data_IF_207096434723
#
_entry.id   IF_207096434723
#
_cell.length_a   1.000
_cell.length_b   1.000
_cell.length_c   1.000
_cell.angle_alpha   90.00
_cell.angle_beta   90.00
_cell.angle_gamma   90.00
#
_symmetry.space_group_name_H-M   'P 1'
#
loop_
_entity.id
_entity.type
_entity.pdbx_description
1 polymer ?
#
# COMPACT_ATOMS: atom_id res chain seq x y z
N UNK A 1 -4.73 34.11 -12.24
CA UNK A 1 -5.44 33.85 -10.34
C UNK A 1 -5.51 32.38 -10.51
N UNK A 2 -4.94 31.89 -9.53
CA UNK A 2 -5.34 30.57 -9.17
C UNK A 2 -6.81 30.05 -9.05
N UNK A 3 -6.81 28.85 -9.35
CA UNK A 3 -8.35 28.97 -9.54
C UNK A 3 -9.04 27.96 -8.68
N UNK A 4 -7.98 27.72 -7.56
CA UNK A 4 -8.19 26.94 -6.63
C UNK A 4 -7.70 27.36 -5.04
N UNK A 5 -8.50 26.55 -4.11
CA UNK A 5 -7.84 27.35 -2.59
C UNK A 5 -6.75 26.72 -2.52
N UNK A 6 -5.46 27.05 -1.82
CA UNK A 6 -3.65 26.91 -1.64
C UNK A 6 -4.40 26.08 -0.20
N UNK A 7 -3.11 25.34 -0.38
CA UNK A 7 -3.38 24.64 1.49
C UNK A 7 -4.51 23.57 1.70
N UNK A 8 -5.00 23.05 0.45
CA UNK A 8 -6.21 22.75 1.12
C UNK A 8 -6.13 21.27 0.71
N UNK A 9 -5.55 20.81 -0.76
CA UNK A 9 -5.30 19.71 -1.16
C UNK A 9 -3.94 18.93 -1.12
N UNK A 10 -3.85 17.65 -0.22
CA UNK A 10 -2.90 16.92 0.62
C UNK A 10 -1.08 17.72 0.43
N UNK A 11 -2.06 18.31 1.72
CA UNK A 11 -1.53 19.17 3.10
C UNK A 11 -1.44 18.02 4.26
N UNK A 12 -0.25 17.92 5.44
CA UNK A 12 -0.29 17.44 6.28
C UNK A 12 0.30 18.12 7.16
N UNK A 13 -0.03 18.28 8.58
CA UNK A 13 0.18 19.14 9.91
C UNK A 13 1.22 18.42 10.55
N UNK A 14 2.39 18.88 10.99
CA UNK A 14 2.69 18.37 11.83
C UNK A 14 3.11 18.33 13.02
N UNK A 15 2.98 17.40 13.78
CA UNK A 15 2.91 17.50 14.91
C UNK A 15 4.09 17.54 16.11
N UNK A 16 4.25 18.13 16.81
CA UNK A 16 5.50 18.30 17.75
C UNK A 16 6.82 18.65 17.24
N UNK A 17 6.91 19.19 15.97
CA UNK A 17 8.08 19.17 15.38
C UNK A 17 8.74 17.82 14.58
N UNK A 18 7.91 16.64 14.74
CA UNK A 18 8.06 15.62 13.97
C UNK A 18 7.68 15.73 12.61
N UNK A 19 8.91 15.96 11.76
CA UNK A 19 8.60 16.20 10.21
C UNK A 19 8.95 14.57 9.61
N UNK A 20 9.75 13.89 10.10
CA UNK A 20 9.58 12.20 9.59
C UNK A 20 8.55 11.52 9.47
N UNK A 21 7.93 11.84 10.44
CA UNK A 21 6.66 11.17 10.90
C UNK A 21 5.20 11.38 9.73
N UNK A 22 5.00 13.14 9.46
CA UNK A 22 4.31 13.81 8.80
C UNK A 22 4.59 13.01 7.52
N UNK A 23 6.06 13.29 6.86
CA UNK A 23 6.59 12.69 5.88
C UNK A 23 6.33 11.00 5.48
N UNK A 24 6.16 10.54 6.70
CA UNK A 24 5.59 9.13 6.24
C UNK A 24 4.12 9.02 6.21
N UNK A 25 3.63 9.43 6.63
CA UNK A 25 2.16 9.73 6.30
C UNK A 25 1.74 10.52 4.94
N UNK A 26 2.74 11.56 4.36
CA UNK A 26 2.31 12.01 2.63
C UNK A 26 3.13 11.09 2.00
N UNK A 27 3.79 10.47 2.10
CA UNK A 27 4.65 9.39 1.23
C UNK A 27 4.90 8.22 1.60
N UNK A 28 5.13 7.42 0.87
CA UNK A 28 5.15 6.16 0.76
C UNK A 28 6.73 5.49 0.81
N UNK A 29 7.44 6.02 1.55
CA UNK A 29 8.62 4.74 1.84
C UNK A 29 8.54 4.12 3.39
N UNK A 30 8.07 3.11 2.73
CA UNK A 30 8.10 1.76 3.97
C UNK A 30 9.37 2.29 4.84
N UNK A 31 9.36 2.10 6.00
CA UNK A 31 10.54 1.97 6.61
C UNK A 31 10.75 0.65 6.41
N UNK A 32 11.76 -0.22 6.03
CA UNK A 32 12.71 -1.71 5.84
C UNK A 32 13.42 -0.92 7.27
N UNK A 33 13.25 -0.75 8.12
CA UNK A 33 14.25 -1.07 9.37
C UNK A 33 14.72 -2.67 9.11
N UNK A 34 16.26 -2.51 9.28
CA UNK A 34 17.10 -2.99 9.22
C UNK A 34 17.14 -3.46 10.60
N UNK A 35 16.40 -4.22 10.98
CA UNK A 35 16.62 -4.77 12.64
C UNK A 35 17.88 -6.25 12.26
N UNK A 36 18.42 -6.65 12.41
CA UNK A 36 19.30 -7.61 12.57
C UNK A 36 19.28 -7.96 11.11
N UNK A 37 19.60 -7.64 10.15
CA UNK A 37 18.89 -8.25 8.21
C UNK A 37 17.98 -9.34 8.33
N UNK A 38 17.18 -9.14 9.06
CA UNK A 38 15.74 -9.46 8.27
C UNK A 38 14.66 -8.33 8.46
N UNK A 39 14.13 -8.52 6.93
CA UNK A 39 13.20 -7.38 6.78
C UNK A 39 11.99 -8.19 7.75
N UNK A 40 11.82 -7.30 9.01
CA UNK A 40 10.47 -7.67 9.70
C UNK A 40 9.29 -6.57 9.63
N UNK A 41 8.35 -6.71 9.31
CA UNK A 41 7.22 -6.08 9.75
C UNK A 41 6.60 -5.99 10.51
N UNK A 42 7.17 -4.61 11.22
CA UNK A 42 6.50 -4.77 12.60
C UNK A 42 5.07 -4.22 12.23
N UNK A 43 3.95 -5.14 12.59
CA UNK A 43 2.98 -4.90 12.55
C UNK A 43 2.12 -4.34 14.16
N UNK A 44 2.28 -2.96 14.30
CA UNK A 44 1.79 -2.50 15.16
C UNK A 44 -0.01 -2.23 14.71
N UNK A 45 -0.47 -2.57 15.49
CA UNK A 45 -2.15 -3.23 14.84
C UNK A 45 -2.72 -1.80 14.63
N UNK A 46 -1.97 -0.33 15.44
CA UNK A 46 -2.59 0.93 14.72
C UNK A 46 -2.03 1.56 14.09
N UNK A 47 -0.92 1.35 13.13
CA UNK A 47 -0.89 2.20 12.29
C UNK A 47 -1.79 1.89 11.13
N UNK A 48 -2.95 2.14 10.79
CA UNK A 48 -3.53 2.22 10.27
C UNK A 48 -3.82 4.00 9.41
N UNK A 49 -2.59 4.36 9.57
CA UNK A 49 -2.69 5.95 8.90
C UNK A 49 -2.40 5.91 7.60
N UNK A 50 -3.77 6.80 7.47
CA UNK A 50 -4.11 7.11 5.93
C UNK A 50 -3.04 7.80 5.85
N UNK A 51 -2.21 7.20 4.17
CA UNK A 51 -1.11 7.34 3.23
C UNK A 51 -1.40 8.41 2.03
N UNK A 52 -1.64 9.33 2.19
CA UNK A 52 -2.25 10.21 1.08
C UNK A 52 -1.72 10.03 -0.11
N UNK A 53 -0.53 9.88 -0.44
CA UNK A 53 -0.28 10.13 -1.90
C UNK A 53 -0.35 8.76 -2.81
N UNK A 54 0.27 7.94 -1.81
CA UNK A 54 -0.02 6.14 -2.23
C UNK A 54 -1.38 5.78 -2.62
N UNK A 55 -2.57 5.63 -1.53
CA UNK A 55 -3.78 5.08 -1.88
C UNK A 55 -4.37 6.11 -2.63
N UNK A 56 -4.53 7.80 -3.05
CA UNK A 56 -5.28 8.31 -4.02
C UNK A 56 -4.21 7.14 -5.59
N UNK A 57 -3.03 6.75 -5.50
CA UNK A 57 -2.32 6.24 -6.40
C UNK A 57 -1.64 7.38 -7.15
N UNK A 58 -1.12 9.01 -6.53
CA UNK A 58 -0.85 9.51 -6.95
C UNK A 58 0.80 9.16 -7.52
N UNK A 59 1.16 8.30 -6.68
CA UNK A 59 2.64 8.37 -6.86
C UNK A 59 3.13 7.28 -8.40
N UNK A 60 1.94 6.73 -8.78
CA UNK A 60 1.91 5.66 -9.71
C UNK A 60 1.84 6.42 -10.69
N UNK A 61 0.55 7.25 -11.04
CA UNK A 61 0.75 8.16 -12.18
C UNK A 61 1.30 9.16 -12.73
N UNK A 62 2.25 10.10 -11.59
CA UNK A 62 3.31 10.32 -11.62
C UNK A 62 4.48 9.92 -12.55
N UNK A 63 4.64 8.78 -12.03
CA UNK A 63 5.79 7.67 -12.52
C UNK A 63 5.18 6.88 -14.10
N UNK A 64 3.97 6.82 -14.52
CA UNK A 64 3.66 6.80 -15.40
C UNK A 64 3.14 7.57 -16.63
N UNK A 65 2.93 9.23 -16.42
CA UNK A 65 3.07 10.21 -17.02
C UNK A 65 4.65 10.79 -17.20
N UNK A 66 5.71 10.46 -16.38
CA UNK A 66 7.01 10.15 -17.20
C UNK A 66 7.57 10.26 -18.70
N UNK A 67 7.12 9.30 -18.78
CA UNK A 67 7.09 8.39 -20.61
C UNK A 67 5.91 8.07 -21.33
N UNK A 68 5.74 8.79 -22.34
CA UNK A 68 4.41 8.11 -22.95
C UNK A 68 4.27 6.64 -22.92
N UNK A 69 3.11 6.31 -22.50
CA UNK A 69 2.51 4.89 -22.75
C UNK A 69 1.48 4.72 -23.87
N UNK A 70 1.67 3.77 -24.66
CA UNK A 70 1.05 3.10 -25.85
C UNK A 70 -0.12 3.35 -26.16
N UNK A 71 -0.98 3.46 -26.01
CA UNK A 71 -2.73 3.05 -25.56
C UNK A 71 -2.82 1.56 -25.71
N UNK A 72 -2.54 0.85 -26.67
CA UNK A 72 -2.26 -0.89 -26.40
C UNK A 72 -1.43 -1.43 -25.22
N UNK A 73 -0.60 -1.06 -24.90
CA UNK A 73 -0.09 -1.28 -23.61
C UNK A 73 -0.44 -0.55 -22.52
N UNK A 74 -1.31 0.15 -22.84
CA UNK A 74 -1.90 0.85 -21.28
C UNK A 74 -3.38 -0.19 -21.06
N UNK A 75 -3.75 -0.45 -22.27
CA UNK A 75 -5.44 -1.48 -22.39
C UNK A 75 -4.62 -2.67 -21.67
N UNK A 76 -3.71 -3.08 -21.90
CA UNK A 76 -2.83 -4.82 -21.37
C UNK A 76 -2.46 -4.95 -19.76
N UNK A 77 -1.95 -3.41 -19.83
CA UNK A 77 -1.68 -3.28 -18.29
C UNK A 77 -2.69 -3.02 -17.28
N UNK A 78 -3.85 -2.35 -17.83
CA UNK A 78 -5.33 -2.16 -16.93
C UNK A 78 -5.95 -3.84 -16.88
N UNK A 79 -5.88 -4.60 -17.93
CA UNK A 79 -6.13 -5.74 -17.67
C UNK A 79 -5.79 -6.71 -16.58
N UNK A 80 -4.53 -6.29 -16.76
CA UNK A 80 -3.84 -7.75 -15.89
C UNK A 80 -3.55 -7.24 -14.37
N UNK A 81 -3.49 -5.24 -14.29
CA UNK A 81 -4.07 -5.01 -12.84
C UNK A 81 -5.21 -5.37 -12.26
N UNK A 82 -6.19 -5.39 -13.08
CA UNK A 82 -7.67 -5.76 -12.61
C UNK A 82 -7.83 -7.15 -12.24
N UNK A 83 -7.23 -8.21 -13.54
CA UNK A 83 -7.40 -9.69 -13.19
C UNK A 83 -6.34 -9.77 -11.80
N UNK A 84 -5.25 -9.28 -11.60
CA UNK A 84 -4.18 -9.74 -10.48
C UNK A 84 -5.06 -9.03 -9.19
N UNK A 85 -5.89 -7.67 -9.21
CA UNK A 85 -6.94 -7.41 -8.49
C UNK A 85 -7.83 -8.55 -7.83
N UNK A 86 -8.22 -8.81 -8.26
CA UNK A 86 -9.92 -9.97 -8.38
C UNK A 86 -8.51 -11.57 -7.68
N UNK A 87 -7.59 -11.74 -8.36
CA UNK A 87 -7.05 -13.52 -8.11
C UNK A 87 -6.64 -12.76 -6.52
N UNK A 88 -5.89 -11.89 -5.88
CA UNK A 88 -5.03 -12.01 -4.96
C UNK A 88 -6.36 -11.04 -3.93
N UNK A 89 -7.89 -10.63 -4.40
CA UNK A 89 -8.66 -10.44 -3.28
C UNK A 89 -9.50 -11.55 -2.94
N UNK A 90 -9.40 -13.11 -3.92
CA UNK A 90 -9.99 -14.23 -3.70
C UNK A 90 -9.33 -14.99 -2.92
N UNK A 91 -7.55 -14.91 -3.54
CA UNK A 91 -7.11 -15.48 -2.52
C UNK A 91 -6.52 -15.10 -1.27
N UNK A 92 -6.72 -13.82 -0.96
CA UNK A 92 -6.83 -13.75 0.50
C UNK A 92 -8.14 -14.12 1.31
N UNK A 93 -8.90 -13.86 0.48
CA UNK A 93 -10.87 -14.80 0.92
C UNK A 93 -10.22 -16.11 1.28
N UNK A 94 -9.84 -16.94 0.60
CA UNK A 94 -9.36 -18.04 0.94
C UNK A 94 -8.75 -19.18 1.83
N UNK A 95 -7.92 -17.49 1.98
CA UNK A 95 -6.35 -18.01 3.48
C UNK A 95 -7.01 -17.49 4.62
N UNK A 96 -7.57 -16.78 4.63
CA UNK A 96 -8.51 -16.35 5.67
C UNK A 96 -9.50 -17.24 5.91
N UNK A 97 -10.14 -18.11 5.34
CA UNK A 97 -10.83 -18.97 5.44
C UNK A 97 -10.19 -20.23 5.79
N UNK A 98 -9.43 -20.74 4.92
CA UNK A 98 -8.76 -21.94 5.45
C UNK A 98 -8.00 -22.05 6.85
N UNK A 99 -7.35 -20.00 7.10
CA UNK A 99 -6.57 -20.09 8.57
C UNK A 99 -7.45 -20.36 9.59
N UNK A 100 -8.81 -20.77 9.79
CA UNK A 100 -9.35 -20.72 10.43
C UNK A 100 -9.14 -22.51 11.14
N UNK A 101 -8.99 -23.39 10.32
CA UNK A 101 -8.65 -24.28 10.90
C UNK A 101 -7.09 -24.82 10.84
N UNK A 102 -6.60 -23.72 10.90
CA UNK A 102 -4.72 -24.11 11.03
C UNK A 102 -4.67 -24.33 12.32
N UNK A 103 -4.79 -25.71 12.72
CA UNK A 103 -4.61 -26.03 13.91
C UNK A 103 -3.63 -27.53 14.10
N UNK A 104 -2.93 -27.63 15.16
CA UNK A 104 -2.05 -28.76 15.49
C UNK A 104 -3.31 -29.56 14.96
N UNK A 105 -2.69 -30.85 14.23
CA UNK A 105 -3.47 -31.72 14.20
C UNK A 105 -3.70 -32.87 15.31
N UNK A 106 -4.93 -32.85 15.51
CA UNK A 106 -5.32 -33.62 16.96
C UNK A 106 -5.08 -35.46 16.69
N UNK A 107 -5.02 -35.85 15.52
CA UNK A 107 -4.27 -37.39 15.74
C UNK A 107 -2.57 -37.33 15.30
N UNK A 108 -1.99 -37.21 16.40
CA UNK A 108 -0.61 -37.16 16.47
C UNK A 108 -0.16 -38.79 16.31
N UNK A 109 0.04 -39.45 15.55
CA UNK A 109 0.74 -40.65 15.45
C UNK A 109 -0.34 -42.19 15.23
N UNK A 110 -1.37 -41.51 14.56
CA UNK A 110 -2.30 -42.54 14.07
C UNK A 110 -2.46 -42.60 12.41
#
# INVERSE_FOLDING_TARGET
MANHLRFVARTVMVQEGNVDAAYKTLNSSGPWTKIKGVYLQHRSHLDSHLRVLAHDGVIEAVKRKRYFEKPCRERQRKNFENCKRIYNSDMARKIAFVSRTYRDDAWVGC
#
